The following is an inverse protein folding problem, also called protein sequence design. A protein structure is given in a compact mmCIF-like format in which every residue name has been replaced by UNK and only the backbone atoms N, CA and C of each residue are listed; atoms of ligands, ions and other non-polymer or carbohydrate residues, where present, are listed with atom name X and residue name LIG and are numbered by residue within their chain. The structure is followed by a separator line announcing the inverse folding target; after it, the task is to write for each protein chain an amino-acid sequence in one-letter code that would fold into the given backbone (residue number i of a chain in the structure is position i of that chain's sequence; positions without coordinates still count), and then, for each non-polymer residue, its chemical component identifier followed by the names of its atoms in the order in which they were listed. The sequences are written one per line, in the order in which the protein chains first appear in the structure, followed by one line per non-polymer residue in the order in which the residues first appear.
data_IF_213059141943
#
_entry.id   IF_213059141943
#
_cell.length_a   1.000
_cell.length_b   1.000
_cell.length_c   1.000
_cell.angle_alpha   90.00
_cell.angle_beta   90.00
_cell.angle_gamma   90.00
#
_symmetry.space_group_name_H-M   'P 1'
#
loop_
_entity.id
_entity.type
_entity.pdbx_description
1 polymer ?
#
# COMPACT_ATOMS: atom_id res chain seq x y z
N UNK A 1 -0.25 3.10 14.67
CA UNK A 1 -0.21 2.67 15.26
C UNK A 1 0.28 1.29 14.60
N UNK A 2 0.84 0.37 15.56
CA UNK A 2 1.51 -0.93 14.95
C UNK A 2 1.50 -1.93 16.28
N UNK A 3 2.10 -2.94 15.58
CA UNK A 3 2.49 -3.89 16.74
C UNK A 3 3.50 -4.59 15.93
N UNK A 4 4.75 -4.68 16.96
CA UNK A 4 5.85 -5.53 16.86
C UNK A 4 6.42 -6.83 17.66
N UNK A 5 7.00 -7.09 16.90
CA UNK A 5 7.59 -8.79 16.92
C UNK A 5 9.29 -9.01 16.71
N UNK A 6 10.16 -9.56 17.84
CA UNK A 6 11.62 -9.75 18.08
C UNK A 6 12.35 -10.83 18.04
N UNK A 7 13.17 -11.07 17.02
CA UNK A 7 13.77 -12.40 16.99
C UNK A 7 15.35 -12.07 17.29
N UNK A 8 16.11 -12.53 18.28
CA UNK A 8 17.44 -12.10 18.42
C UNK A 8 17.77 -12.80 16.99
N UNK A 9 19.29 -11.93 16.35
CA UNK A 9 20.39 -12.83 16.20
C UNK A 9 21.27 -13.78 16.79
N UNK A 10 21.30 -15.12 16.28
CA UNK A 10 22.28 -15.75 17.07
C UNK A 10 23.68 -15.53 16.85
N UNK A 11 23.97 -15.39 18.37
CA UNK A 11 25.29 -15.59 18.58
C UNK A 11 26.20 -16.95 17.85
N UNK A 12 27.19 -17.00 16.99
CA UNK A 12 28.20 -18.46 17.00
C UNK A 12 29.08 -18.11 18.64
N UNK A 13 30.51 -19.32 18.29
CA UNK A 13 31.06 -19.45 19.73
C UNK A 13 32.01 -18.21 19.85
N UNK A 14 32.21 -17.72 18.74
CA UNK A 14 33.39 -15.96 18.28
C UNK A 14 32.71 -14.77 17.59
N UNK A 15 32.07 -14.82 17.24
CA UNK A 15 31.30 -13.91 16.56
C UNK A 15 29.70 -13.54 16.34
N UNK A 16 28.78 -13.11 15.72
CA UNK A 16 27.44 -13.11 15.62
C UNK A 16 27.10 -13.59 14.27
N UNK A 17 26.52 -14.62 14.13
CA UNK A 17 25.88 -14.91 12.44
C UNK A 17 25.60 -13.41 11.75
N UNK A 18 26.16 -13.79 10.67
CA UNK A 18 25.47 -12.57 9.26
C UNK A 18 24.08 -12.34 9.77
N UNK A 19 23.89 -11.11 9.25
CA UNK A 19 22.67 -10.68 8.99
C UNK A 19 22.05 -11.43 7.87
N UNK A 20 20.89 -12.00 7.78
CA UNK A 20 20.39 -12.51 6.52
C UNK A 20 20.00 -11.50 5.61
N UNK A 21 20.83 -11.95 4.06
CA UNK A 21 20.14 -11.48 2.84
C UNK A 21 18.67 -11.30 2.55
N UNK A 22 18.53 -10.44 1.81
CA UNK A 22 17.29 -10.08 1.40
C UNK A 22 16.69 -11.44 0.94
N UNK A 23 17.09 -12.06 -0.20
CA UNK A 23 16.87 -13.63 -0.55
C UNK A 23 16.81 -14.46 0.50
N UNK A 24 17.65 -14.78 1.54
CA UNK A 24 17.68 -15.22 2.19
C UNK A 24 16.16 -15.43 3.55
N UNK A 25 16.25 -13.98 3.66
CA UNK A 25 14.71 -13.58 4.37
C UNK A 25 13.22 -14.21 3.53
N UNK A 26 13.49 -14.61 2.16
CA UNK A 26 12.29 -14.77 1.32
C UNK A 26 12.63 -16.14 1.45
N UNK A 27 13.50 -17.04 1.43
CA UNK A 27 13.76 -18.19 1.52
C UNK A 27 13.31 -18.84 2.59
N UNK A 28 13.31 -18.71 3.68
CA UNK A 28 13.24 -18.79 4.92
C UNK A 28 11.21 -19.22 4.35
N UNK A 29 10.80 -18.23 4.11
CA UNK A 29 9.47 -18.59 4.11
C UNK A 29 8.34 -19.61 3.72
N UNK A 30 7.29 -20.08 4.49
CA UNK A 30 6.54 -21.17 4.01
C UNK A 30 5.58 -20.68 2.90
N UNK A 31 5.86 -19.49 2.73
CA UNK A 31 4.79 -18.50 1.80
C UNK A 31 5.46 -17.56 0.96
N UNK A 32 4.76 -17.91 -0.41
CA UNK A 32 5.25 -17.21 -1.66
C UNK A 32 5.28 -15.17 -1.29
N UNK A 33 6.40 -15.15 -0.39
CA UNK A 33 6.56 -13.80 -0.12
C UNK A 33 6.67 -12.93 -1.60
N UNK A 34 6.39 -11.48 -1.79
CA UNK A 34 6.71 -10.49 -2.64
C UNK A 34 7.11 -9.75 -1.56
N UNK A 35 8.02 -8.73 -2.09
CA UNK A 35 7.85 -7.09 -1.63
C UNK A 35 7.39 -6.02 -2.33
N UNK A 36 6.87 -5.06 -1.76
CA UNK A 36 6.14 -3.85 -2.31
C UNK A 36 7.14 -2.82 -1.86
N UNK A 37 8.34 -2.83 -1.71
CA UNK A 37 8.93 -1.33 -1.04
C UNK A 37 9.85 -0.48 -2.49
N UNK A 38 9.92 -1.38 -3.02
CA UNK A 38 10.38 -0.98 -4.68
C UNK A 38 9.78 -1.35 -5.86
N UNK A 39 10.11 -0.66 -6.73
CA UNK A 39 9.49 -0.87 -8.03
C UNK A 39 10.44 -1.70 -8.71
N UNK A 40 10.10 -2.94 -9.28
CA UNK A 40 11.13 -3.79 -9.50
C UNK A 40 11.29 -3.68 -11.20
N UNK A 41 10.21 -2.40 -11.63
CA UNK A 41 10.23 -1.88 -12.94
C UNK A 41 11.08 -0.81 -13.09
N UNK A 42 11.83 -0.53 -11.98
CA UNK A 42 12.32 0.68 -12.72
C UNK A 42 13.47 0.21 -12.90
N UNK A 43 13.86 1.20 -13.85
CA UNK A 43 15.15 0.71 -15.16
C UNK A 43 16.72 0.38 -14.00
N UNK A 44 16.81 1.21 -12.86
CA UNK A 44 17.66 1.39 -12.26
C UNK A 44 17.98 0.20 -10.88
N UNK A 45 16.47 -0.50 -11.01
CA UNK A 45 16.47 -2.02 -10.02
C UNK A 45 17.20 -2.91 -10.89
N UNK A 46 18.40 -3.43 -9.98
CA UNK A 46 19.26 -4.00 -10.14
C UNK A 46 18.89 -5.79 -8.96
N UNK A 47 17.66 -6.58 -9.02
CA UNK A 47 17.27 -7.45 -8.85
C UNK A 47 18.33 -8.44 -7.85
N UNK A 48 19.39 -8.96 -8.63
CA UNK A 48 20.01 -9.95 -8.09
C UNK A 48 21.05 -8.73 -7.09
N UNK A 49 21.48 -7.59 -7.01
CA UNK A 49 22.50 -6.86 -6.23
C UNK A 49 21.61 -6.55 -5.01
N UNK A 50 19.63 -6.27 -4.90
CA UNK A 50 18.94 -6.06 -3.97
C UNK A 50 18.85 -7.26 -3.17
N UNK A 51 18.58 -8.31 -3.51
CA UNK A 51 18.77 -9.98 -3.32
C UNK A 51 19.97 -10.64 -2.66
N UNK A 52 21.04 -10.16 -2.57
CA UNK A 52 22.31 -10.05 -1.92
C UNK A 52 22.63 -9.32 -0.78
N UNK A 53 22.02 -8.09 -0.74
CA UNK A 53 22.24 -7.19 0.28
C UNK A 53 21.79 -7.68 1.43
N UNK A 54 22.02 -7.49 2.64
CA UNK A 54 21.98 -8.11 3.52
C UNK A 54 20.41 -7.04 4.23
N UNK A 55 19.87 -7.02 4.85
CA UNK A 55 18.37 -6.58 5.62
C UNK A 55 18.76 -5.54 6.04
N UNK A 56 19.70 -5.33 7.25
CA UNK A 56 20.27 -4.28 7.70
C UNK A 56 20.29 -3.35 6.72
N UNK A 57 20.80 -3.20 5.72
CA UNK A 57 21.05 -2.17 4.69
C UNK A 57 19.48 -1.44 4.26
N UNK A 58 18.61 -1.68 4.74
CA UNK A 58 17.15 -0.93 4.58
C UNK A 58 16.79 -0.39 5.92
N UNK A 59 15.93 0.44 6.54
CA UNK A 59 15.46 0.91 7.22
C UNK A 59 14.03 -0.31 7.56
N UNK A 60 13.21 -1.06 6.44
CA UNK A 60 12.69 -1.99 6.60
C UNK A 60 11.97 -2.58 5.01
N UNK A 61 11.93 -3.36 4.74
CA UNK A 61 10.78 -4.42 3.87
C UNK A 61 9.46 -4.64 4.14
N UNK A 62 8.62 -3.69 3.16
CA UNK A 62 7.46 -3.81 3.02
C UNK A 62 6.86 -5.72 2.32
N UNK A 63 6.74 -6.53 3.07
CA UNK A 63 6.31 -8.11 2.37
C UNK A 63 5.05 -8.08 2.74
N UNK A 64 4.60 -9.30 1.40
CA UNK A 64 3.25 -9.61 1.81
C UNK A 64 3.05 -10.90 0.73
N UNK A 65 1.85 -11.08 0.83
CA UNK A 65 1.54 -12.26 -0.74
C UNK A 65 0.94 -11.81 -1.24
N UNK A 66 1.18 -12.00 -2.37
CA UNK A 66 -0.30 -11.06 -3.80
C UNK A 66 -1.32 -12.07 -3.74
N UNK A 67 -2.22 -11.07 -4.46
CA UNK A 67 -3.42 -11.52 -4.59
C UNK A 67 -3.92 -11.90 -2.68
N UNK A 68 -3.71 -11.62 -1.86
CA UNK A 68 -4.02 -12.13 -0.48
C UNK A 68 -3.69 -11.15 0.37
N UNK A 69 -2.45 -10.02 0.62
CA UNK A 69 -2.11 -8.99 1.25
C UNK A 69 -3.17 -7.75 1.07
N UNK A 70 -3.50 -7.39 2.37
CA UNK A 70 -4.17 -5.75 1.85
C UNK A 70 -3.23 -4.57 2.24
N UNK A 71 -2.41 -4.86 3.28
CA UNK A 71 -1.34 -3.67 4.02
C UNK A 71 0.31 -4.47 4.16
N UNK A 72 -0.02 -5.47 4.47
CA UNK A 72 1.56 -6.91 4.10
C UNK A 72 1.59 -6.75 5.57
N UNK A 73 3.10 -6.42 6.04
CA UNK A 73 3.75 -6.31 7.37
C UNK A 73 5.06 -5.80 6.93
N UNK A 74 6.03 -5.36 7.62
CA UNK A 74 7.67 -4.62 7.26
C UNK A 74 8.54 -5.63 7.94
N UNK A 75 8.92 -5.67 7.23
CA UNK A 75 10.85 -6.66 8.25
C UNK A 75 11.83 -5.98 8.06
N UNK A 76 12.34 -6.13 9.32
CA UNK A 76 13.59 -5.11 9.62
C UNK A 76 14.52 -5.51 10.04
N UNK A 77 15.84 -5.30 10.43
CA UNK A 77 17.31 -5.58 10.91
C UNK A 77 17.62 -4.68 11.85
N UNK A 78 17.76 -4.59 13.33
CA UNK A 78 17.92 -3.21 14.35
C UNK A 78 19.55 -3.82 14.59
N UNK A 79 20.78 -3.19 14.02
CA UNK A 79 21.90 -3.04 14.35
C UNK A 79 22.26 -2.73 15.96
N UNK A 80 21.82 -2.40 16.44
CA UNK A 80 22.14 -1.87 18.01
C UNK A 80 21.80 -2.95 18.58
N UNK A 81 20.21 -3.67 18.70
CA UNK A 81 19.44 -4.29 19.72
C UNK A 81 20.17 -5.98 18.98
N UNK A 82 20.54 -6.01 17.66
CA UNK A 82 20.81 -7.27 17.10
C UNK A 82 19.58 -8.35 16.66
N UNK A 83 18.55 -7.43 16.16
CA UNK A 83 17.15 -8.16 16.27
C UNK A 83 16.50 -7.87 14.69
N UNK A 84 15.49 -8.98 14.13
CA UNK A 84 15.04 -9.29 13.54
C UNK A 84 13.39 -8.28 13.89
N UNK A 85 13.12 -7.63 13.29
CA UNK A 85 11.48 -7.01 13.37
C UNK A 85 10.84 -7.12 12.50
N UNK A 86 9.69 -7.89 13.00
CA UNK A 86 8.55 -7.77 11.79
C UNK A 86 6.77 -7.11 12.74
N UNK A 87 7.00 -5.66 12.48
CA UNK A 87 6.14 -5.03 12.50
C UNK A 87 4.59 -5.24 11.56
N UNK A 88 3.74 -5.34 12.50
CA UNK A 88 2.25 -5.36 11.69
C UNK A 88 1.28 -4.05 12.29
N UNK A 89 0.69 -3.40 10.95
CA UNK A 89 0.32 -2.29 11.02
C UNK A 89 -1.22 -2.10 12.14
N UNK A 90 -1.63 -1.09 12.91
CA UNK A 90 -2.65 -0.98 12.87
C UNK A 90 -3.85 -0.56 11.93
N UNK A 91 -4.93 -1.03 11.58
CA UNK A 91 -5.40 -2.37 11.55
C UNK A 91 -4.78 -2.68 10.50
N UNK A 92 -4.26 -4.06 10.62
CA UNK A 92 -4.03 -4.74 9.25
C UNK A 92 -4.95 -5.93 9.03
N UNK A 93 -5.18 -6.95 7.53
CA UNK A 93 -6.42 -7.89 7.36
C UNK A 93 -5.95 -8.48 8.44
N UNK A 94 -6.88 -9.83 8.34
CA UNK A 94 -6.97 -11.11 8.96
C UNK A 94 -6.15 -11.93 8.30
N UNK A 95 -5.84 -11.87 6.67
CA UNK A 95 -4.63 -12.51 5.79
C UNK A 95 -3.42 -11.96 6.45
N UNK A 96 -3.56 -10.44 6.20
CA UNK A 96 -1.63 -10.24 6.70
C UNK A 96 -1.48 -10.44 8.34
N UNK A 97 -2.36 -10.75 9.22
CA UNK A 97 -1.76 -11.19 10.94
C UNK A 97 -1.26 -12.58 10.10
N UNK A 98 -2.05 -13.34 9.63
CA UNK A 98 -2.16 -15.10 9.39
C UNK A 98 -0.50 -15.05 8.70
N UNK A 99 -0.36 -13.75 7.72
CA UNK A 99 1.13 -14.41 6.93
C UNK A 99 2.19 -14.01 7.65
N UNK A 100 1.83 -12.90 8.48
CA UNK A 100 3.07 -12.36 9.23
C UNK A 100 3.72 -13.13 10.72
N UNK A 101 2.29 -14.05 11.27
CA UNK A 101 2.37 -14.78 12.40
C UNK A 101 2.91 -16.03 11.53
N UNK A 102 2.60 -16.82 10.46
CA UNK A 102 2.99 -17.51 9.81
C UNK A 102 4.94 -17.40 9.69
N UNK A 103 5.67 -16.28 9.16
CA UNK A 103 6.89 -16.04 8.95
C UNK A 103 7.76 -15.65 10.01
N UNK A 104 7.19 -15.26 11.46
CA UNK A 104 7.36 -14.99 12.74
C UNK A 104 7.73 -16.25 12.99
N UNK A 105 6.88 -17.70 12.44
CA UNK A 105 7.34 -18.94 12.99
C UNK A 105 8.02 -19.83 12.23
N UNK A 106 8.37 -19.48 11.09
CA UNK A 106 9.27 -19.86 10.39
C UNK A 106 10.71 -19.29 10.89
N UNK A 107 10.76 -18.09 10.46
CA UNK A 107 12.25 -16.92 10.72
C UNK A 107 12.87 -17.85 12.03
N UNK A 108 11.54 -18.01 13.28
CA UNK A 108 12.28 -18.45 14.53
C UNK A 108 12.68 -19.87 14.72
N UNK A 109 12.05 -20.91 13.95
CA UNK A 109 12.68 -21.81 13.20
C UNK A 109 13.86 -21.95 12.80
N UNK A 110 14.00 -20.93 11.91
CA UNK A 110 15.46 -20.99 11.11
C UNK A 110 16.75 -20.35 12.39
N UNK A 111 16.39 -19.53 12.92
CA UNK A 111 17.33 -18.50 13.89
C UNK A 111 17.28 -19.51 14.84
N UNK A 112 16.23 -20.38 15.24
CA UNK A 112 16.38 -20.99 16.44
C UNK A 112 16.39 -20.55 18.21
N UNK A 113 15.32 -19.27 17.73
CA UNK A 113 15.45 -18.09 19.04
C UNK A 113 13.91 -17.47 18.84
N UNK A 114 13.90 -17.30 20.65
CA UNK A 114 12.14 -17.25 20.96
C UNK A 114 11.88 -15.92 20.04
N UNK A 115 10.60 -15.55 20.20
CA UNK A 115 9.65 -14.71 19.64
C UNK A 115 9.62 -13.63 20.23
N UNK A 116 9.66 -12.52 21.01
CA UNK A 116 9.16 -11.32 22.33
C UNK A 116 8.13 -10.75 20.71
N UNK A 117 7.14 -10.45 21.47
CA UNK A 117 6.32 -9.38 21.61
C UNK A 117 6.75 -8.12 21.93
N UNK A 118 6.47 -6.76 21.57
CA UNK A 118 6.81 -5.66 22.07
C UNK A 118 6.07 -5.15 23.35
N UNK A 119 4.36 -6.14 23.63
CA UNK A 119 4.13 -6.23 25.09
C UNK A 119 4.83 -7.04 26.14
N UNK A 120 5.86 -7.76 25.65
CA UNK A 120 6.79 -8.33 26.51
C UNK A 120 6.59 -9.84 26.41
N UNK A 121 5.21 -10.17 25.92
CA UNK A 121 5.03 -11.86 25.74
C UNK A 121 5.95 -12.35 25.32
N UNK A 122 6.18 -13.67 25.35
CA UNK A 122 7.21 -14.59 24.63
C UNK A 122 6.58 -15.50 23.75
N UNK A 123 7.10 -16.05 22.74
CA UNK A 123 6.35 -17.43 21.72
C UNK A 123 7.73 -17.92 21.48
N UNK A 124 7.30 -19.19 20.92
CA UNK A 124 8.41 -20.26 20.12
C UNK A 124 7.73 -20.15 18.63
N UNK A 125 8.23 -20.52 17.86
CA UNK A 125 7.62 -20.71 16.24
C UNK A 125 6.69 -21.80 16.68
N UNK A 126 6.23 -22.77 17.45
CA UNK A 126 5.03 -23.21 17.69
C UNK A 126 4.30 -22.71 18.40
N UNK A 127 3.72 -21.86 19.02
CA UNK A 127 3.15 -20.64 19.93
C UNK A 127 2.72 -19.41 19.37
N UNK A 128 3.37 -18.94 18.56
CA UNK A 128 3.19 -17.33 17.75
C UNK A 128 1.72 -17.85 16.92
N UNK A 129 1.20 -18.36 16.74
CA UNK A 129 -0.17 -18.67 16.20
C UNK A 129 -0.98 -18.78 17.01
N UNK A 130 -0.96 -18.41 18.03
CA UNK A 130 -2.17 -18.36 19.20
C UNK A 130 -1.95 -16.95 19.85
N UNK A 131 -1.32 -16.11 19.40
CA UNK A 131 -1.65 -14.37 19.17
C UNK A 131 -2.90 -13.93 18.70
N UNK A 132 -3.75 -13.41 20.11
CA UNK A 132 -4.99 -12.99 19.69
C UNK A 132 -4.72 -11.47 19.11
N UNK A 133 -4.71 -10.98 17.39
CA UNK A 133 -4.60 -9.86 16.85
C UNK A 133 -6.08 -9.61 16.66
N UNK A 134 -7.04 -9.79 16.54
CA UNK A 134 -8.25 -9.42 16.75
C UNK A 134 -8.65 -8.46 17.37
N UNK A 135 -8.04 -8.43 18.38
CA UNK A 135 -8.50 -6.41 19.00
C UNK A 135 -7.74 -5.60 18.59
N UNK A 136 -6.70 -5.65 17.92
CA UNK A 136 -5.68 -4.71 17.10
C UNK A 136 -6.80 -4.30 16.12
N UNK A 137 -6.74 -5.47 15.61
CA UNK A 137 -7.54 -4.83 14.28
C UNK A 137 -9.09 -3.98 14.15
N UNK A 138 -10.24 -4.85 15.16
CA UNK A 138 -11.39 -3.92 16.03
C UNK A 138 -10.86 -2.72 15.87
N UNK A 139 -9.72 -2.63 16.98
CA UNK A 139 -9.47 -1.00 17.63
C UNK A 139 -8.86 -0.06 16.44
N UNK A 140 -8.12 -0.71 15.17
CA UNK A 140 -7.84 0.20 14.46
C UNK A 140 -8.69 0.43 13.31
N UNK A 141 -9.96 0.00 13.28
CA UNK A 141 -10.86 0.51 12.50
C UNK A 141 -11.58 1.52 13.45
N UNK A 142 -11.53 1.38 14.66
CA UNK A 142 -12.51 2.44 15.62
C UNK A 142 -11.99 3.27 15.60
N UNK A 143 -10.32 3.76 15.86
CA UNK A 143 -10.17 4.86 16.10
C UNK A 143 -9.59 5.61 15.20
N UNK A 144 -10.00 5.24 13.84
CA UNK A 144 -9.98 6.18 12.63
C UNK A 144 -10.75 7.44 12.87
N UNK A 145 -10.18 8.49 12.49
CA UNK A 145 -10.80 10.25 12.73
C UNK A 145 -11.96 10.47 11.89
N UNK A 146 -12.89 11.26 11.89
CA UNK A 146 -13.60 11.43 10.95
C UNK A 146 -14.27 12.88 11.36
N UNK A 147 -13.44 13.79 12.19
CA UNK A 147 -13.95 15.16 13.19
C UNK A 147 -14.21 16.03 11.51
N UNK A 148 -13.97 16.32 10.17
CA UNK A 148 -14.50 17.21 9.66
C UNK A 148 -14.31 16.14 8.29
N UNK A 149 -15.61 16.57 6.83
CA UNK A 149 -15.89 16.38 5.89
C UNK A 149 -14.40 16.15 4.80
N UNK A 150 -13.60 17.63 5.32
CA UNK A 150 -12.51 17.72 4.64
C UNK A 150 -11.24 16.64 4.52
N UNK A 151 -11.51 16.33 6.11
CA UNK A 151 -10.89 15.22 6.48
C UNK A 151 -10.61 13.77 5.86
N UNK A 152 -11.94 13.53 5.16
CA UNK A 152 -12.11 12.39 4.33
C UNK A 152 -10.85 11.76 3.36
N UNK A 153 -10.23 12.87 2.91
CA UNK A 153 -8.96 12.43 1.77
C UNK A 153 -7.85 11.89 2.85
N UNK A 154 -7.51 12.93 3.91
CA UNK A 154 -6.39 12.73 4.78
C UNK A 154 -6.32 11.48 5.55
N UNK A 155 -7.26 10.65 5.67
CA UNK A 155 -7.01 9.09 6.35
C UNK A 155 -7.10 8.10 5.40
N UNK A 156 -5.55 7.50 5.10
CA UNK A 156 -5.65 6.86 4.48
C UNK A 156 -4.50 5.66 4.94
N UNK A 157 -5.29 3.98 4.81
CA UNK A 157 -4.23 2.63 5.17
C UNK A 157 -3.45 2.84 4.11
N UNK A 158 -2.15 2.98 4.07
CA UNK A 158 -1.02 2.36 3.25
C UNK A 158 -1.69 0.85 2.99
N UNK A 159 -1.41 0.26 1.86
CA UNK A 159 -1.72 -0.98 1.53
C UNK A 159 -0.80 -1.16 0.65
N UNK A 160 -0.43 -2.46 0.31
CA UNK A 160 1.02 -2.89 -0.55
C UNK A 160 0.82 -2.61 -2.00
N UNK A 161 -0.09 -2.36 -2.52
CA UNK A 161 -0.36 -1.56 -4.21
C UNK A 161 -0.52 -0.29 -3.98
N UNK A 162 -1.56 0.12 -3.05
CA UNK A 162 -1.75 1.76 -2.93
C UNK A 162 -2.78 1.87 -1.72
N UNK A 163 -3.13 3.24 -1.29
CA UNK A 163 -3.68 3.70 -0.10
C UNK A 163 -5.22 3.67 -0.69
N UNK A 164 -5.97 3.28 0.44
CA UNK A 164 -7.04 3.01 0.90
C UNK A 164 -7.49 3.78 1.81
N UNK A 165 -8.31 4.62 1.59
CA UNK A 165 -9.54 5.90 1.85
C UNK A 165 -10.34 5.62 2.78
N UNK A 166 -10.63 5.49 4.13
CA UNK A 166 -11.93 5.28 4.94
C UNK A 166 -12.53 6.47 5.28
N UNK A 167 -13.99 6.56 4.75
CA UNK A 167 -14.97 7.59 5.32
C UNK A 167 -15.63 6.86 6.36
N UNK A 168 -16.20 7.94 7.37
CA UNK A 168 -17.66 7.40 8.62
C UNK A 168 -18.42 6.32 7.68
N UNK A 169 -18.69 6.84 6.69
CA UNK A 169 -20.04 6.11 6.11
C UNK A 169 -19.20 4.34 6.00
N UNK A 170 -18.06 4.28 5.33
CA UNK A 170 -17.81 3.02 5.18
C UNK A 170 -17.33 2.26 6.28
N UNK A 171 -16.30 3.26 7.16
CA UNK A 171 -16.59 2.47 8.53
C UNK A 171 -17.56 2.06 9.68
N UNK A 172 -18.13 3.00 9.46
CA UNK A 172 -19.85 2.44 10.19
C UNK A 172 -20.77 1.40 9.58
N UNK A 173 -20.40 1.09 8.53
CA UNK A 173 -20.81 -0.07 7.45
C UNK A 173 -19.78 -1.18 7.88
N UNK A 174 -18.70 -0.96 8.01
CA UNK A 174 -17.70 -2.07 8.52
C UNK A 174 -17.89 -2.43 9.64
N UNK A 175 -18.11 -1.79 10.58
CA UNK A 175 -18.74 -1.65 12.33
C UNK A 175 -19.83 -2.53 12.42
N UNK A 176 -21.15 -1.90 11.65
CA UNK A 176 -22.44 -2.68 11.73
C UNK A 176 -22.24 -3.85 10.83
N UNK A 177 -21.25 -4.78 10.12
CA UNK A 177 -21.34 -5.96 9.87
C UNK A 177 -21.77 -7.55 10.51
N UNK A 178 -21.91 -8.07 10.40
CA UNK A 178 -21.44 -9.32 11.14
C UNK A 178 -20.35 -9.53 11.68
N UNK A 179 -19.56 -9.54 11.09
CA UNK A 179 -18.17 -9.96 10.83
C UNK A 179 -17.29 -8.91 10.53
N UNK A 180 -16.61 -7.52 11.08
CA UNK A 180 -16.15 -6.54 11.15
C UNK A 180 -14.99 -6.55 10.59
N UNK A 181 -14.07 -7.72 11.10
CA UNK A 181 -13.08 -7.95 10.49
C UNK A 181 -12.68 -8.73 9.34
N UNK A 182 -13.85 -9.37 8.82
CA UNK A 182 -13.88 -9.82 7.30
C UNK A 182 -13.97 -8.83 6.19
N UNK A 183 -14.83 -8.28 7.13
CA UNK A 183 -15.70 -6.66 6.40
C UNK A 183 -14.52 -5.90 6.09
N UNK A 184 -13.57 -5.27 6.78
CA UNK A 184 -12.28 -4.30 6.57
C UNK A 184 -11.53 -5.47 5.72
N UNK A 185 -11.27 -6.61 5.83
CA UNK A 185 -10.15 -7.46 5.14
C UNK A 185 -10.57 -7.27 3.34
N UNK A 186 -11.92 -7.91 3.47
CA UNK A 186 -12.37 -7.56 2.42
C UNK A 186 -12.39 -6.86 1.64
N UNK A 187 -12.70 -5.20 2.23
CA UNK A 187 -12.05 -4.18 1.59
C UNK A 187 -11.02 -4.10 1.33
N UNK A 188 -9.78 -3.83 2.37
CA UNK A 188 -8.24 -3.69 1.80
C UNK A 188 -7.98 -4.89 0.76
N UNK A 189 -7.87 -6.19 0.82
CA UNK A 189 -8.16 -7.19 -0.20
C UNK A 189 -8.58 -6.79 -1.89
N UNK A 190 -9.91 -6.88 -1.98
CA UNK A 190 -10.31 -5.75 -3.12
C UNK A 190 -10.03 -4.89 -3.21
N UNK A 191 -9.29 -3.51 -2.81
CA UNK A 191 -8.85 -2.56 -3.42
C UNK A 191 -7.62 -2.86 -3.50
N UNK A 192 -6.95 -3.74 -2.98
CA UNK A 192 -5.32 -3.59 -3.72
C UNK A 192 -5.34 -4.34 -4.73
N UNK A 193 -6.17 -5.59 -5.23
CA UNK A 193 -5.97 -6.52 -6.17
C UNK A 193 -6.97 -6.14 -6.99
N UNK A 194 -7.52 -5.13 -7.51
CA UNK A 194 -8.16 -4.77 -8.74
C UNK A 194 -7.34 -4.96 -10.01
N UNK A 195 -8.03 -5.82 -11.29
CA UNK A 195 -7.69 -6.06 -12.00
C UNK A 195 -7.96 -4.45 -13.23
N UNK A 196 -7.10 -3.64 -13.29
CA UNK A 196 -6.92 -2.19 -13.36
C UNK A 196 -5.63 -1.34 -13.15
N UNK A 197 -5.53 -0.51 -14.40
CA UNK A 197 -4.10 0.60 -13.94
C UNK A 197 -4.61 1.61 -13.11
N UNK A 198 -3.66 1.40 -12.16
CA UNK A 198 -3.51 2.49 -10.99
C UNK A 198 -2.64 4.01 -11.38
N UNK A 199 -3.50 5.06 -11.69
CA UNK A 199 -3.08 5.79 -12.32
C UNK A 199 -2.14 6.97 -11.14
N UNK A 200 -0.81 7.28 -11.71
CA UNK A 200 0.17 7.91 -10.73
C UNK A 200 0.08 9.27 -11.31
N UNK A 201 0.06 10.46 -10.20
CA UNK A 201 0.66 11.70 -10.50
C UNK A 201 1.56 11.69 -11.00
N UNK A 202 1.71 12.74 -12.57
CA UNK A 202 2.85 13.47 -12.71
C UNK A 202 2.99 14.85 -12.74
N UNK A 203 3.65 15.41 -12.08
CA UNK A 203 4.21 16.60 -11.74
C UNK A 203 4.63 17.55 -12.89
N UNK A 204 4.48 18.63 -13.71
CA UNK A 204 5.42 19.39 -14.87
C UNK A 204 4.95 20.75 -14.35
N UNK A 205 6.16 21.50 -14.72
CA UNK A 205 6.11 23.29 -15.24
C UNK A 205 5.35 23.32 -15.81
N UNK A 206 4.19 24.94 -15.65
CA UNK A 206 3.67 25.41 -16.89
C UNK A 206 5.28 26.33 -17.75
N UNK A 207 5.52 25.90 -18.93
CA UNK A 207 6.34 26.78 -19.77
C UNK A 207 6.62 28.48 -19.66
N UNK A 208 5.20 28.50 -19.90
CA UNK A 208 5.13 29.89 -19.70
C UNK A 208 4.79 31.35 -18.35
N UNK A 209 4.23 30.23 -17.61
CA UNK A 209 4.06 30.90 -15.99
C UNK A 209 5.10 30.78 -15.00
N UNK A 210 5.89 29.35 -15.90
CA UNK A 210 6.58 28.36 -14.25
C UNK A 210 5.94 27.48 -13.32
N UNK A 211 4.78 27.65 -13.33
CA UNK A 211 3.21 27.06 -12.14
C UNK A 211 3.91 25.80 -12.46
N UNK A 212 3.23 24.94 -10.84
CA UNK A 212 3.51 23.50 -11.05
C UNK A 212 2.12 22.94 -11.34
N UNK A 213 2.21 22.09 -12.57
CA UNK A 213 0.78 21.57 -12.83
C UNK A 213 0.79 20.04 -13.03
N UNK A 214 0.05 19.47 -12.02
CA UNK A 214 -0.48 17.90 -12.20
C UNK A 214 -1.18 17.14 -12.98
N UNK A 215 -0.70 16.40 -13.10
CA UNK A 215 -1.65 15.87 -14.33
C UNK A 215 -1.70 13.99 -14.18
N UNK A 216 -3.15 13.16 -14.34
CA UNK A 216 -2.60 11.56 -14.82
C UNK A 216 -3.18 11.74 -16.07
N UNK A 217 -2.41 10.35 -16.44
CA UNK A 217 -2.68 9.54 -17.95
C UNK A 217 -3.57 8.66 -17.98
N UNK A 218 -4.96 8.80 -18.82
CA UNK A 218 -5.53 8.03 -18.92
C UNK A 218 -5.69 7.18 -20.36
N UNK A 219 -5.10 5.65 -20.32
CA UNK A 219 -4.70 5.38 -21.17
C UNK A 219 -6.39 4.37 -21.93
N UNK A 220 -6.76 4.69 -23.31
CA UNK A 220 -7.95 4.18 -23.84
C UNK A 220 -7.87 3.01 -23.76
N UNK A 221 -9.44 2.01 -23.80
CA UNK A 221 -9.44 1.15 -23.87
C UNK A 221 -8.86 -0.06 -22.17
N UNK A 222 -8.31 0.80 -20.99
CA UNK A 222 -7.97 0.12 -19.94
C UNK A 222 -8.79 0.58 -18.72
N UNK A 223 -9.03 -0.43 -17.93
CA UNK A 223 -9.96 0.22 -16.71
C UNK A 223 -8.66 0.69 -15.77
N UNK A 224 -9.15 1.85 -15.43
CA UNK A 224 -8.49 2.52 -14.12
C UNK A 224 -8.95 3.14 -13.16
N UNK A 225 -8.11 2.91 -12.31
CA UNK A 225 -8.03 3.02 -11.03
C UNK A 225 -7.59 4.75 -10.99
N UNK A 226 -8.34 5.86 -10.59
CA UNK A 226 -8.15 7.23 -10.09
C UNK A 226 -8.56 7.63 -8.96
N UNK A 227 -8.06 9.12 -8.65
CA UNK A 227 -9.17 9.52 -7.58
C UNK A 227 -9.98 10.60 -7.99
N UNK A 228 -11.05 10.32 -7.02
CA UNK A 228 -11.81 11.45 -7.58
C UNK A 228 -11.65 12.99 -7.25
N UNK A 229 -11.17 13.07 -6.48
CA UNK A 229 -9.98 14.32 -6.29
C UNK A 229 -8.58 14.40 -6.53
N UNK A 230 -7.90 14.94 -7.31
CA UNK A 230 -6.67 15.10 -7.84
C UNK A 230 -5.90 15.54 -6.22
N UNK A 231 -4.73 14.18 -6.43
CA UNK A 231 -4.11 15.13 -5.25
C UNK A 231 -2.52 13.90 -5.75
N UNK A 232 -1.63 15.05 -4.97
CA UNK A 232 -0.18 14.12 -4.62
C UNK A 232 0.18 13.56 -3.75
N UNK A 233 0.23 11.85 -4.03
CA UNK A 233 -0.27 10.88 -2.89
C UNK A 233 1.22 11.27 -2.21
N UNK A 234 0.96 10.84 -1.41
CA UNK A 234 2.14 11.09 -0.05
C UNK A 234 3.18 10.45 -0.74
N UNK A 235 4.34 10.17 -0.34
CA UNK A 235 5.20 9.41 -0.13
C UNK A 235 5.99 9.90 -1.63
N UNK A 236 5.42 10.63 -2.76
CA UNK A 236 6.12 10.99 -3.99
C UNK A 236 7.17 11.57 -4.13
N UNK A 237 7.23 12.82 -3.41
CA UNK A 237 7.89 13.60 -2.97
C UNK A 237 8.54 14.67 -2.08
N UNK A 238 9.05 14.92 -1.41
CA UNK A 238 8.86 15.51 0.19
C UNK A 238 8.62 16.90 0.51
N UNK A 239 8.93 17.82 -1.00
CA UNK A 239 9.54 19.10 -1.04
C UNK A 239 8.00 19.47 -1.99
N UNK A 240 6.86 19.04 -2.41
CA UNK A 240 5.81 19.66 -3.39
C UNK A 240 4.31 19.27 -2.89
N UNK A 241 4.10 20.29 -1.87
CA UNK A 241 2.53 19.82 -1.86
C UNK A 241 1.49 20.13 -2.36
N UNK A 242 0.29 19.68 -1.95
CA UNK A 242 -0.79 19.68 -2.87
C UNK A 242 -0.93 21.42 -3.35
N UNK A 243 -0.67 22.02 -2.29
CA UNK A 243 -0.89 23.76 -2.58
C UNK A 243 -0.09 24.10 -3.24
N UNK A 244 1.09 23.57 -3.68
CA UNK A 244 2.01 24.36 -4.35
C UNK A 244 1.10 24.32 -6.13
N UNK A 245 0.34 22.98 -6.25
CA UNK A 245 0.09 22.64 -7.95
C UNK A 245 -1.25 24.27 -8.08
N UNK A 246 -1.20 24.43 -8.94
CA UNK A 246 -1.71 25.43 -9.85
C UNK A 246 -3.21 25.20 -10.11
N UNK A 247 -2.76 23.72 -11.05
CA UNK A 247 -4.14 23.11 -12.08
C UNK A 247 -3.95 21.71 -12.00
N UNK A 248 -4.81 20.72 -11.94
CA UNK A 248 -5.13 19.55 -12.61
C UNK A 248 -5.44 19.12 -13.65
N UNK A 249 -4.87 18.30 -14.71
CA UNK A 249 -4.96 18.01 -15.83
C UNK A 249 -5.03 16.58 -15.89
N UNK A 250 -6.27 16.19 -16.80
CA UNK A 250 -6.45 14.67 -17.65
C UNK A 250 -5.47 14.84 -18.80
N UNK A 251 -4.45 13.51 -19.13
CA UNK A 251 -4.28 13.31 -20.44
C UNK A 251 -4.87 12.26 -20.86
N UNK A 252 -5.10 11.21 -21.95
CA UNK A 252 -5.69 11.05 -22.74
C UNK A 252 -5.09 10.99 -24.22
N UNK A 253 -5.05 9.90 -24.81
CA UNK A 253 -5.06 9.69 -26.72
C UNK A 253 -6.50 9.64 -27.36
N UNK A 254 -6.38 11.04 -28.52
CA UNK A 254 -7.59 10.71 -29.78
C UNK A 254 -6.75 9.55 -30.78
N UNK A 255 -7.64 9.07 -31.61
CA UNK A 255 -7.96 8.34 -32.63
C UNK A 255 -6.16 8.31 -33.36
N UNK A 256 -6.36 9.08 -33.58
CA UNK A 256 -5.05 9.91 -34.58
C UNK A 256 -3.40 10.19 -33.53
N UNK A 257 -3.91 9.85 -32.52
CA UNK A 257 -2.93 9.52 -31.85
C UNK A 257 -2.06 10.51 -31.02
N UNK A 258 -3.10 11.50 -31.22
CA UNK A 258 -2.63 13.17 -30.63
C UNK A 258 -2.94 12.77 -29.09
N UNK A 259 -2.33 13.91 -28.22
CA UNK A 259 -2.68 14.27 -26.76
C UNK A 259 -4.00 14.88 -26.87
N UNK A 260 -4.70 14.76 -25.81
CA UNK A 260 -5.79 15.71 -25.40
C UNK A 260 -5.44 16.39 -23.68
N UNK A 261 -5.43 17.33 -23.48
CA UNK A 261 -5.53 17.57 -22.36
C UNK A 261 -7.28 18.25 -21.91
N UNK A 262 -7.80 18.25 -20.57
CA UNK A 262 -8.83 18.00 -19.86
C UNK A 262 -8.44 18.49 -18.79
N UNK A 263 -9.23 19.72 -18.30
CA UNK A 263 -9.23 19.96 -16.55
C UNK A 263 -9.80 19.02 -16.09
N UNK A 264 -8.81 18.24 -14.68
CA UNK A 264 -9.56 17.46 -13.88
C UNK A 264 -10.89 17.70 -13.58
N UNK A 265 -11.21 18.71 -12.81
CA UNK A 265 -12.81 18.77 -12.74
C UNK A 265 -13.53 18.96 -13.70
N UNK A 266 -13.46 19.20 -15.26
CA UNK A 266 -14.40 19.23 -15.81
C UNK A 266 -14.36 17.49 -16.47
N UNK A 267 -13.20 16.94 -16.13
CA UNK A 267 -13.52 14.81 -16.73
C UNK A 267 -14.33 14.80 -15.05
N UNK A 268 -14.08 15.01 -14.16
CA UNK A 268 -15.11 14.56 -12.96
C UNK A 268 -16.40 14.62 -13.44
N UNK A 269 -17.00 15.95 -13.63
CA UNK A 269 -18.17 16.47 -13.64
C UNK A 269 -18.87 16.08 -15.34
N UNK A 270 -17.97 15.07 -16.06
CA UNK A 270 -18.68 15.10 -16.85
C UNK A 270 -18.57 13.54 -17.07
N UNK A 271 -18.17 13.03 -15.96
CA UNK A 271 -18.24 10.98 -16.14
C UNK A 271 -19.35 11.07 -16.04
N UNK A 272 -19.90 9.83 -16.80
CA UNK A 272 -21.17 9.07 -16.99
C UNK A 272 -21.36 8.12 -15.63
N UNK A 273 -22.48 8.58 -15.12
CA UNK A 273 -22.69 7.56 -13.79
C UNK A 273 -22.25 6.26 -13.81
N UNK A 274 -22.42 5.55 -14.52
CA UNK A 274 -22.21 3.87 -15.07
C UNK A 274 -21.11 3.72 -15.79
N UNK A 275 -20.08 4.48 -15.97
CA UNK A 275 -18.67 3.99 -16.28
C UNK A 275 -17.54 4.04 -15.27
N UNK A 276 -17.95 4.63 -13.92
CA UNK A 276 -17.64 4.46 -12.59
C UNK A 276 -18.36 4.05 -11.03
N UNK A 277 -17.23 3.60 -10.82
CA UNK A 277 -17.27 2.96 -8.86
C UNK A 277 -16.59 3.53 -8.00
N UNK A 278 -16.92 4.27 -6.89
CA UNK A 278 -16.25 4.41 -5.52
C UNK A 278 -15.50 3.05 -5.15
N UNK A 279 -13.99 2.90 -5.33
CA UNK A 279 -13.49 1.73 -4.77
C UNK A 279 -13.02 1.41 -3.39
N UNK A 280 -13.37 2.94 -2.70
CA UNK A 280 -13.09 3.60 -1.18
C UNK A 280 -13.68 4.63 -1.00
N UNK A 281 -13.33 5.37 0.15
CA UNK A 281 -13.71 6.73 0.11
C UNK A 281 -12.76 7.89 -0.96
N UNK A 282 -11.93 7.74 -1.38
CA UNK A 282 -11.33 8.65 -2.06
C UNK A 282 -11.22 8.32 -3.77
N UNK A 283 -10.69 7.13 -3.71
CA UNK A 283 -10.24 6.75 -5.16
C UNK A 283 -11.51 5.79 -6.31
N UNK A 284 -12.15 6.74 -7.59
CA UNK A 284 -12.78 5.07 -8.31
C UNK A 284 -12.01 4.18 -9.23
N UNK A 285 -12.59 3.25 -9.62
CA UNK A 285 -12.56 2.27 -10.49
C UNK A 285 -13.21 3.23 -11.96
N UNK A 286 -12.25 3.49 -13.01
CA UNK A 286 -13.13 3.78 -14.24
C UNK A 286 -12.87 2.40 -14.51
N UNK A 287 -14.16 2.45 -15.61
CA UNK A 287 -14.30 1.10 -16.92
C UNK A 287 -13.91 1.83 -17.95
N UNK A 288 -13.56 0.70 -18.80
CA UNK A 288 -12.26 0.76 -19.95
C UNK A 288 -13.30 1.82 -20.89
N UNK A 289 -12.87 3.22 -21.45
CA UNK A 289 -13.69 3.87 -21.93
C UNK A 289 -12.87 3.88 -23.64
N UNK A 290 -13.79 3.89 -24.66
CA UNK A 290 -13.16 3.56 -26.27
C UNK A 290 -12.27 5.24 -26.18
N UNK A 291 -11.27 6.03 -26.81
CA UNK A 291 -11.10 6.47 -27.63
C UNK A 291 -12.01 7.42 -27.91
N UNK A 292 -13.31 7.08 -28.70
CA UNK A 292 -14.63 7.98 -28.99
C UNK A 292 -15.51 8.52 -27.63
N UNK A 293 -15.41 7.48 -26.55
CA UNK A 293 -15.78 8.09 -25.52
C UNK A 293 -14.90 9.52 -25.15
N UNK A 294 -14.45 9.21 -24.40
CA UNK A 294 -12.61 9.81 -24.01
C UNK A 294 -13.16 11.45 -24.92
N UNK A 295 -13.20 11.31 -26.94
CA UNK A 295 -13.41 12.03 -27.13
C UNK A 295 -14.72 13.13 -26.82
N UNK A 296 -15.59 12.59 -26.67
CA UNK A 296 -16.74 13.39 -26.09
C UNK A 296 -16.57 14.14 -24.84
N UNK A 297 -15.97 13.31 -24.02
CA UNK A 297 -15.96 13.93 -22.84
C UNK A 297 -15.01 15.72 -23.01
N UNK A 298 -14.65 15.72 -24.11
CA UNK A 298 -13.63 16.62 -24.17
C UNK A 298 -14.19 18.14 -25.11
N UNK A 299 -15.41 17.03 -25.45
CA UNK A 299 -16.46 18.46 -26.49
C UNK A 299 -17.19 19.58 -25.45
N UNK A 300 -17.04 20.90 -25.84
CA UNK A 300 -17.77 21.66 -25.31
C UNK A 300 -19.29 21.68 -25.33
#
# INVERSE_FOLDING_TARGET
MSISFYIKNPKKLFSRLPVLTVQECFQLSSQPLAQFSFDEHDEDFDLQQFQAMPLSDFECLLLGVNEKSGRGFELSFDEDTQEYAVRQFTPSTLEDWQIALQYLADLARALKQPITCETGETFTADTIQTFDFKPDIQAGISMVPFEDKDEIQNYKFYGVTRPVALNKAIRDKILADNDPLAAFSRLMRETQWLDAYSAHPMIGKNSDTGELVGFYVLSPELPTILPYQPEIEYGTDLDISNNDISSWRLIFTNDDDSPTELPYETFIARLPEEKYRFIDAAYILLEAFTKDELAQLAIE
#
